data_IF_515735970924
#
_entry.id   IF_515735970924
#
_cell.length_a   1.000
_cell.length_b   1.000
_cell.length_c   1.000
_cell.angle_alpha   90.00
_cell.angle_beta   90.00
_cell.angle_gamma   90.00
#
_symmetry.space_group_name_H-M   'P 1'
#
loop_
_entity.id
_entity.type
_entity.pdbx_description
1 polymer ?
#
# COMPACT_ATOMS: atom_id res chain seq x y z
N UNK A 1 2.15 6.73 -5.12
CA UNK A 1 2.18 7.25 -3.72
C UNK A 1 1.61 8.69 -3.10
N UNK A 2 2.14 9.82 -3.38
CA UNK A 2 1.86 11.32 -3.09
C UNK A 2 0.62 11.12 -2.65
N UNK A 3 -0.44 10.52 -3.02
CA UNK A 3 -2.06 10.43 -2.34
C UNK A 3 -1.73 9.55 -1.22
N UNK A 4 -1.29 8.68 -1.47
CA UNK A 4 -1.58 7.61 0.04
C UNK A 4 -0.76 8.09 1.00
N UNK A 5 0.57 8.73 0.96
CA UNK A 5 0.96 9.71 1.84
C UNK A 5 0.37 10.54 3.22
N UNK A 6 -0.54 11.30 1.88
CA UNK A 6 -1.38 12.25 2.36
C UNK A 6 -2.50 12.11 2.91
N UNK A 7 -2.72 10.48 2.92
CA UNK A 7 -4.33 9.69 3.56
C UNK A 7 -5.65 10.64 2.86
N UNK A 8 -5.19 10.14 1.95
CA UNK A 8 -6.48 11.03 0.43
C UNK A 8 -6.81 9.69 -0.18
N UNK A 9 -6.12 8.45 -0.31
CA UNK A 9 -6.76 7.65 -1.10
C UNK A 9 -7.80 6.65 -0.10
N UNK A 10 -9.07 6.56 -1.21
CA UNK A 10 -10.44 6.21 -0.80
C UNK A 10 -10.15 5.11 -0.20
N UNK A 11 -9.73 4.60 0.68
CA UNK A 11 -9.89 3.19 1.30
C UNK A 11 -11.10 3.05 2.53
N UNK A 12 -11.63 1.89 2.66
CA UNK A 12 -12.75 2.03 3.26
C UNK A 12 -12.88 2.66 4.91
N UNK A 13 -11.57 2.57 5.68
CA UNK A 13 -11.22 3.26 6.81
C UNK A 13 -11.77 4.54 6.63
N UNK A 14 -11.34 5.06 5.64
CA UNK A 14 -11.76 6.97 5.43
C UNK A 14 -12.88 7.17 4.48
N UNK A 15 -13.82 5.99 3.88
CA UNK A 15 -14.84 5.59 3.67
C UNK A 15 -15.72 5.42 4.65
N UNK A 16 -15.97 4.63 5.59
CA UNK A 16 -16.18 5.03 6.92
C UNK A 16 -16.67 6.11 7.85
N UNK A 17 -15.44 6.64 7.97
CA UNK A 17 -15.56 8.16 8.32
C UNK A 17 -16.37 9.36 7.54
N UNK A 18 -17.00 8.73 6.29
CA UNK A 18 -17.87 9.50 5.76
C UNK A 18 -18.96 9.02 5.44
N UNK A 19 -19.52 8.45 6.74
CA UNK A 19 -20.74 7.44 6.44
C UNK A 19 -21.07 6.61 5.28
N UNK A 20 -20.10 6.21 4.49
CA UNK A 20 -20.39 4.83 3.42
C UNK A 20 -20.03 3.24 4.09
N UNK A 21 -21.25 2.70 3.96
CA UNK A 21 -21.78 1.61 4.32
C UNK A 21 -20.84 0.40 2.96
N UNK A 22 -19.97 -0.27 3.33
CA UNK A 22 -19.92 -1.21 2.46
C UNK A 22 -18.90 -2.42 3.11
N UNK A 23 -18.24 -3.25 2.50
CA UNK A 23 -17.43 -4.23 3.05
C UNK A 23 -15.81 -3.80 3.48
N UNK A 24 -15.51 -3.74 4.64
CA UNK A 24 -14.40 -3.06 4.60
C UNK A 24 -13.43 -3.26 5.02
N UNK A 25 -13.70 -4.90 4.26
CA UNK A 25 -12.62 -5.96 3.40
C UNK A 25 -11.84 -5.26 1.78
N UNK A 26 -10.51 -5.60 1.96
CA UNK A 26 -10.00 -5.44 1.01
C UNK A 26 -9.72 -6.19 -0.13
N UNK A 27 -10.55 -5.84 -1.50
CA UNK A 27 -10.75 -7.06 -2.72
C UNK A 27 -9.81 -7.68 -3.39
N UNK A 28 -8.66 -7.18 -3.16
CA UNK A 28 -7.20 -8.02 -3.39
C UNK A 28 -7.18 -8.77 -2.71
N UNK A 29 -7.29 -8.95 -1.34
CA UNK A 29 -6.47 -10.26 -0.73
C UNK A 29 -7.96 -10.88 0.06
N UNK A 30 -8.94 -10.47 0.01
CA UNK A 30 -10.13 -10.66 0.46
C UNK A 30 -10.41 -11.40 1.94
N UNK A 31 -8.80 -11.09 2.33
CA UNK A 31 -8.59 -11.19 3.78
C UNK A 31 -8.38 -10.35 5.12
N UNK A 32 -8.19 -9.51 4.92
CA UNK A 32 -7.56 -8.37 6.35
C UNK A 32 -8.73 -6.85 5.45
N UNK A 33 -9.21 -5.97 6.51
CA UNK A 33 -9.84 -4.72 6.52
C UNK A 33 -8.71 -4.11 5.61
N UNK A 34 -9.16 -3.20 4.58
CA UNK A 34 -8.77 -2.13 3.86
C UNK A 34 -8.69 -0.92 4.69
N UNK A 35 -7.05 -0.62 4.64
CA UNK A 35 -6.20 0.32 4.93
C UNK A 35 -5.25 0.65 4.04
N UNK A 36 -4.81 2.20 4.18
CA UNK A 36 -3.87 2.22 3.46
C UNK A 36 -2.31 1.93 3.10
N UNK A 37 -2.08 1.04 4.44
CA UNK A 37 -1.21 0.16 5.21
C UNK A 37 -0.64 -0.52 4.53
N UNK A 38 -2.56 -1.62 4.60
CA UNK A 38 -2.71 -2.67 4.06
C UNK A 38 -2.42 -2.81 2.19
N UNK A 39 -3.56 -1.83 2.37
CA UNK A 39 -3.64 -1.55 0.10
C UNK A 39 -1.87 -1.29 -0.22
N UNK A 40 -1.56 -0.59 0.07
CA UNK A 40 0.08 -0.60 -0.49
C UNK A 40 0.78 -1.01 -0.17
N UNK A 41 1.17 -1.70 1.39
CA UNK A 41 2.38 -2.46 2.10
C UNK A 41 1.98 -3.98 2.44
N UNK A 42 0.91 -3.89 2.86
CA UNK A 42 0.70 -5.30 3.73
C UNK A 42 0.06 -6.64 2.48
N UNK A 43 -0.88 -6.43 1.96
CA UNK A 43 -1.88 -6.72 0.75
C UNK A 43 -0.64 -7.62 0.51
N UNK A 44 -1.00 -9.47 -0.13
CA UNK A 44 -0.04 -10.24 -0.75
C UNK A 44 0.26 -9.72 -2.21
N UNK A 45 -0.77 -8.91 -2.86
CA UNK A 45 -0.90 -8.63 -3.76
C UNK A 45 -0.16 -7.35 -4.32
N UNK A 46 0.07 -6.11 -3.62
CA UNK A 46 1.02 -5.46 -3.56
C UNK A 46 2.13 -6.14 -2.88
N UNK A 47 2.47 -6.61 -2.19
CA UNK A 47 4.16 -6.86 -2.31
C UNK A 47 4.50 -7.79 -2.69
N UNK A 48 3.98 -8.57 -4.11
CA UNK A 48 4.02 -9.01 -5.23
C UNK A 48 4.81 -8.16 -6.05
N UNK A 49 3.83 -7.00 -6.72
CA UNK A 49 4.70 -5.91 -7.09
C UNK A 49 5.29 -5.35 -6.86
N UNK A 50 5.25 -5.11 -5.57
CA UNK A 50 7.05 -4.58 -4.56
C UNK A 50 8.08 -4.79 -4.82
N UNK A 51 8.49 -6.23 -5.21
CA UNK A 51 9.24 -7.45 -5.68
C UNK A 51 9.48 -7.47 -6.61
N UNK A 52 8.28 -7.29 -7.69
CA UNK A 52 8.82 -7.74 -9.15
C UNK A 52 9.55 -6.12 -9.27
N UNK A 53 9.20 -5.36 -8.68
CA UNK A 53 9.71 -3.61 -9.10
C UNK A 53 11.39 -3.68 -8.49
N UNK A 54 11.53 -4.27 -7.35
CA UNK A 54 12.66 -4.61 -6.64
C UNK A 54 13.70 -5.29 -7.34
N UNK A 55 13.64 -6.39 -8.31
CA UNK A 55 13.85 -7.07 -8.95
C UNK A 55 14.15 -6.70 -10.36
N UNK A 56 13.36 -5.87 -10.52
CA UNK A 56 14.02 -5.07 -12.15
C UNK A 56 14.52 -3.82 -12.34
N UNK A 57 14.73 -3.12 -10.90
CA UNK A 57 15.69 -2.28 -10.62
C UNK A 57 16.75 -2.97 -10.19
N UNK A 58 16.93 -4.04 -9.80
CA UNK A 58 18.37 -4.96 -9.19
C UNK A 58 18.46 -3.98 -7.87
N UNK A 59 17.74 -4.07 -6.76
CA UNK A 59 18.23 -3.16 -5.47
C UNK A 59 17.42 -3.51 -4.51
N UNK A 60 17.46 -5.36 -3.82
CA UNK A 60 16.76 -6.00 -3.36
C UNK A 60 16.54 -6.01 -2.16
N UNK A 61 17.55 -4.74 -1.46
CA UNK A 61 17.10 -4.02 0.08
C UNK A 61 16.80 -2.95 0.19
N UNK A 62 15.88 -2.38 -1.11
CA UNK A 62 14.95 -1.57 -0.73
C UNK A 62 13.59 -1.44 -0.17
N UNK A 63 13.42 -2.70 -0.17
CA UNK A 63 11.72 -2.75 0.49
C UNK A 63 11.98 -3.80 1.26
N UNK A 64 11.88 -3.36 2.45
CA UNK A 64 11.67 -3.92 3.97
C UNK A 64 9.69 -4.22 4.21
N UNK A 65 9.04 -3.72 3.14
CA UNK A 65 7.63 -3.76 3.57
C UNK A 65 6.72 -3.45 4.80
N UNK A 66 7.11 -2.79 5.63
CA UNK A 66 7.23 -2.12 7.44
C UNK A 66 6.72 -0.68 6.88
N UNK A 67 7.06 0.13 6.32
CA UNK A 67 5.99 1.27 6.11
C UNK A 67 6.05 2.01 4.59
N UNK A 68 4.88 2.70 4.65
CA UNK A 68 4.63 3.57 3.49
C UNK A 68 5.54 4.60 2.87
N UNK A 69 6.69 5.20 3.78
CA UNK A 69 8.00 5.44 3.97
C UNK A 69 8.82 5.52 3.24
N UNK A 70 9.01 3.75 3.05
CA UNK A 70 10.18 3.18 2.77
C UNK A 70 9.90 3.48 0.80
N UNK A 71 8.61 3.28 0.67
CA UNK A 71 8.29 4.10 -0.89
C UNK A 71 9.06 5.58 -1.09
N UNK A 72 9.12 6.66 -0.17
CA UNK A 72 9.85 7.27 -0.20
C UNK A 72 11.12 7.56 -0.62
N UNK A 73 11.67 6.48 0.15
CA UNK A 73 13.60 6.27 -0.19
C UNK A 73 13.74 5.69 -1.46
N UNK A 74 12.67 4.88 -1.85
CA UNK A 74 12.58 4.63 -2.97
C UNK A 74 12.96 5.27 -4.22
N UNK A 75 11.87 7.00 -4.29
CA UNK A 75 11.89 8.13 -5.20
C UNK A 75 12.81 9.10 -5.42
N UNK A 76 13.19 8.61 -3.35
CA UNK A 76 14.86 9.56 -3.66
C UNK A 76 16.11 8.84 -4.29
N UNK A 77 15.95 7.85 -5.09
CA UNK A 77 16.91 7.15 -5.47
C UNK A 77 16.62 7.20 -6.92
N UNK A 78 15.63 7.62 -7.51
CA UNK A 78 15.82 7.58 -9.00
C UNK A 78 15.76 8.88 -9.47
#
# INVERSE_FOLDING_TARGET
MWLAIRNRVPTWDILQKRNKQGPSICIMCISEDENISHLFIKCPFAQQIWSDIVQWYGFPNLWQGLNIEDCLRIWFQI
#
